data_IF_030475252760
#
_entry.id   IF_030475252760
#
_cell.length_a   1.000
_cell.length_b   1.000
_cell.length_c   1.000
_cell.angle_alpha   90.00
_cell.angle_beta   90.00
_cell.angle_gamma   90.00
#
_symmetry.space_group_name_H-M   'P 1'
#
loop_
_entity.id
_entity.type
_entity.pdbx_description
1 polymer ?
#
# COMPACT_ATOMS: atom_id res chain seq x y z
N UNK A 1 31.00 -10.90 -28.33
CA UNK A 1 29.42 -11.39 -28.56
C UNK A 1 28.76 -12.15 -27.70
N UNK A 2 28.91 -11.97 -26.48
CA UNK A 2 28.69 -12.65 -25.40
C UNK A 2 26.84 -11.85 -25.06
N UNK A 3 26.20 -13.08 -25.13
CA UNK A 3 24.73 -13.30 -25.48
C UNK A 3 24.66 -12.84 -23.84
N UNK A 4 23.74 -12.23 -23.31
CA UNK A 4 23.13 -11.52 -21.92
C UNK A 4 22.27 -12.71 -21.89
N UNK A 5 21.70 -13.57 -21.32
CA UNK A 5 20.63 -14.32 -20.65
C UNK A 5 19.79 -13.61 -19.66
N UNK A 6 18.89 -12.93 -20.09
CA UNK A 6 18.13 -12.17 -18.82
C UNK A 6 17.18 -13.46 -17.84
N UNK A 7 18.22 -13.83 -16.99
CA UNK A 7 17.44 -14.66 -16.16
C UNK A 7 15.97 -14.09 -15.59
N UNK A 8 14.66 -14.92 -15.75
CA UNK A 8 13.90 -14.63 -15.38
C UNK A 8 13.73 -14.78 -13.66
N UNK A 9 12.95 -14.09 -12.86
CA UNK A 9 12.97 -14.44 -11.51
C UNK A 9 11.82 -15.74 -11.21
N UNK A 10 12.20 -17.07 -10.72
CA UNK A 10 11.72 -17.72 -10.65
C UNK A 10 10.38 -17.71 -10.56
N UNK A 11 9.55 -18.50 -10.66
CA UNK A 11 7.51 -18.59 -10.91
C UNK A 11 7.66 -19.90 -9.41
N UNK A 12 7.43 -19.18 -8.30
CA UNK A 12 7.48 -20.31 -7.32
C UNK A 12 6.08 -21.08 -7.62
N UNK A 13 6.43 -22.13 -7.67
CA UNK A 13 5.50 -23.40 -8.40
C UNK A 13 4.66 -23.56 -6.93
N UNK A 14 3.79 -23.14 -6.61
CA UNK A 14 3.07 -23.40 -5.48
C UNK A 14 2.50 -24.73 -5.13
N UNK A 15 3.26 -25.80 -5.03
CA UNK A 15 2.43 -27.31 -4.86
C UNK A 15 1.73 -27.19 -3.82
N UNK A 16 0.34 -27.10 -4.69
CA UNK A 16 -0.69 -27.33 -3.95
C UNK A 16 -1.18 -28.45 -3.36
N UNK A 17 -0.73 -29.53 -2.73
CA UNK A 17 -0.75 -30.73 -2.27
C UNK A 17 -1.79 -30.92 -1.92
N UNK A 18 -3.61 -30.90 -2.40
CA UNK A 18 -4.49 -30.93 -1.67
C UNK A 18 -4.79 -32.62 -1.11
N UNK A 19 -4.89 -32.68 0.05
CA UNK A 19 -4.83 -33.94 0.57
C UNK A 19 -6.30 -34.48 0.63
N UNK A 20 -6.59 -35.61 0.02
CA UNK A 20 -8.19 -35.78 0.93
C UNK A 20 -7.56 -36.72 1.85
N UNK A 21 -8.23 -35.97 2.77
CA UNK A 21 -7.95 -36.72 4.58
C UNK A 21 -9.49 -37.69 4.00
N UNK A 22 -8.68 -39.03 4.14
CA UNK A 22 -9.92 -40.09 4.38
C UNK A 22 -10.13 -40.05 6.22
N UNK A 23 -10.88 -39.55 6.79
CA UNK A 23 -11.32 -39.49 8.02
C UNK A 23 -11.47 -41.09 8.59
N UNK A 24 -10.45 -41.55 9.34
CA UNK A 24 -10.86 -42.74 9.94
C UNK A 24 -11.07 -42.65 11.04
N UNK A 25 -12.18 -42.69 11.65
CA UNK A 25 -12.19 -42.68 13.44
C UNK A 25 -11.15 -43.38 14.57
N UNK A 26 -10.48 -42.99 15.32
CA UNK A 26 -10.34 -43.28 16.02
C UNK A 26 -10.58 -42.69 17.47
N UNK A 27 -10.70 -43.58 18.48
CA UNK A 27 -11.22 -43.54 19.73
C UNK A 27 -10.81 -42.52 21.13
N UNK A 28 -12.04 -42.13 21.55
CA UNK A 28 -11.74 -40.99 22.27
C UNK A 28 -10.81 -41.32 23.80
N UNK A 29 -10.04 -40.53 24.07
CA UNK A 29 -9.77 -39.53 25.10
C UNK A 29 -9.72 -38.12 25.18
N UNK A 30 -10.47 -37.80 26.20
CA UNK A 30 -11.10 -36.13 26.65
C UNK A 30 -10.13 -35.61 27.66
N UNK A 31 -8.96 -35.11 26.52
CA UNK A 31 -8.15 -34.25 27.67
C UNK A 31 -8.70 -32.52 26.66
N UNK A 32 -9.49 -31.79 27.85
CA UNK A 32 -9.95 -30.99 28.16
C UNK A 32 -8.46 -29.97 28.24
N UNK A 33 -7.85 -29.65 26.98
CA UNK A 33 -6.93 -28.57 27.44
C UNK A 33 -7.58 -27.27 26.60
N UNK A 34 -8.51 -26.81 27.76
CA UNK A 34 -8.93 -25.13 27.78
C UNK A 34 -8.00 -24.47 27.00
N UNK A 35 -7.77 -24.49 25.98
CA UNK A 35 -6.60 -22.89 25.10
C UNK A 35 -7.51 -22.15 25.19
N UNK A 36 -7.31 -20.91 26.24
CA UNK A 36 -8.11 -20.06 25.94
C UNK A 36 -6.93 -19.43 24.92
N UNK A 37 -8.26 -19.43 23.87
CA UNK A 37 -7.78 -18.14 22.62
C UNK A 37 -8.04 -16.85 23.32
N UNK A 38 -7.03 -16.44 24.17
CA UNK A 38 -6.93 -14.79 24.35
C UNK A 38 -7.19 -14.32 22.79
N UNK A 39 -8.52 -14.17 22.32
CA UNK A 39 -8.32 -12.91 21.39
C UNK A 39 -7.41 -11.88 21.91
N UNK A 40 -6.23 -11.44 21.50
CA UNK A 40 -5.69 -10.41 21.18
C UNK A 40 -6.55 -9.36 21.20
N UNK A 41 -6.94 -8.44 21.78
CA UNK A 41 -8.13 -7.42 21.39
C UNK A 41 -6.59 -6.50 21.20
N UNK A 42 -6.44 -6.00 20.58
CA UNK A 42 -5.31 -5.06 20.05
C UNK A 42 -6.18 -3.90 20.01
N UNK A 43 -5.28 -3.32 21.05
CA UNK A 43 -5.76 -1.96 21.79
C UNK A 43 -5.56 -0.87 20.93
N UNK A 44 -6.79 -0.24 20.44
CA UNK A 44 -6.83 1.26 20.05
C UNK A 44 -6.32 1.85 20.86
N UNK A 45 -5.33 2.84 20.18
CA UNK A 45 -5.34 4.00 20.82
C UNK A 45 -5.42 5.31 20.07
N UNK A 46 -4.82 6.47 20.45
CA UNK A 46 -4.77 7.88 20.24
C UNK A 46 -3.80 7.35 18.29
N UNK A 47 -4.57 8.22 17.42
CA UNK A 47 -4.21 8.24 16.23
C UNK A 47 -2.76 8.80 16.33
N UNK A 48 -2.28 9.85 16.89
CA UNK A 48 -0.72 10.18 17.27
C UNK A 48 -0.11 9.74 18.16
N UNK A 49 -0.77 8.74 18.73
CA UNK A 49 0.39 7.75 19.44
C UNK A 49 0.73 6.73 18.67
N UNK A 50 0.39 6.39 17.49
CA UNK A 50 0.39 5.26 16.74
C UNK A 50 2.30 5.23 16.25
N UNK A 51 3.50 4.39 16.99
CA UNK A 51 4.63 4.61 16.55
C UNK A 51 4.82 3.97 14.95
N UNK A 52 5.33 4.66 14.12
CA UNK A 52 5.45 3.77 12.34
C UNK A 52 6.70 3.41 12.59
N UNK A 53 6.27 2.25 11.32
CA UNK A 53 7.60 1.26 11.33
C UNK A 53 8.33 2.28 10.78
N UNK A 54 9.92 1.91 10.78
CA UNK A 54 11.17 2.21 10.12
C UNK A 54 10.96 2.04 9.13
N UNK A 55 11.28 2.57 7.88
CA UNK A 55 11.38 1.96 6.48
C UNK A 55 12.62 0.86 6.38
N UNK A 56 12.47 -0.42 5.98
CA UNK A 56 13.96 -1.57 5.90
C UNK A 56 14.70 -0.76 5.03
N UNK A 57 16.01 -1.44 5.21
CA UNK A 57 17.10 -1.71 3.63
C UNK A 57 16.16 -3.03 2.68
N UNK A 58 16.11 -2.54 1.25
CA UNK A 58 15.19 -3.56 0.75
C UNK A 58 15.92 -4.91 0.41
N UNK A 59 15.98 -5.91 0.62
CA UNK A 59 16.60 -6.92 0.26
C UNK A 59 15.68 -7.94 -0.78
N UNK A 60 15.13 -8.27 -0.67
CA UNK A 60 14.18 -8.80 -1.97
C UNK A 60 13.96 -8.05 -3.09
N UNK A 61 13.06 -8.67 -4.26
CA UNK A 61 12.84 -8.29 -5.59
C UNK A 61 11.72 -7.08 -5.31
N UNK A 62 10.56 -7.92 -4.32
CA UNK A 62 9.34 -6.93 -4.09
C UNK A 62 9.68 -5.59 -3.04
N UNK A 63 11.25 -5.68 -2.44
CA UNK A 63 11.08 -4.36 -1.38
C UNK A 63 11.92 -3.39 -2.18
N UNK A 64 13.01 -3.80 -3.59
CA UNK A 64 13.46 -3.53 -4.25
C UNK A 64 12.63 -2.70 -4.72
N UNK A 65 12.05 -3.64 -5.63
CA UNK A 65 10.56 -2.85 -6.51
C UNK A 65 9.77 -1.86 -5.85
N UNK A 66 9.45 -2.03 -4.81
CA UNK A 66 8.31 -0.54 -3.86
C UNK A 66 9.16 0.37 -3.71
N UNK A 67 10.34 0.28 -3.23
CA UNK A 67 10.99 1.46 -3.02
C UNK A 67 11.22 1.90 -4.13
N UNK A 68 11.79 1.42 -5.71
CA UNK A 68 11.83 2.28 -6.80
C UNK A 68 10.53 2.63 -7.30
N UNK A 69 9.81 1.98 -7.04
CA UNK A 69 8.09 2.80 -7.45
C UNK A 69 7.71 3.43 -6.54
N UNK A 70 7.77 3.80 -5.65
CA UNK A 70 7.36 4.58 -4.15
C UNK A 70 7.09 6.12 -4.92
N UNK A 71 5.96 5.94 -4.37
CA UNK A 71 5.02 7.23 -5.45
C UNK A 71 5.44 8.70 -3.94
N UNK A 72 5.37 9.92 -4.96
CA UNK A 72 5.33 10.70 -3.67
C UNK A 72 3.57 10.66 -3.69
N UNK A 73 3.47 11.63 -2.35
CA UNK A 73 2.15 11.82 -1.98
C UNK A 73 2.26 13.64 -1.73
N UNK A 74 1.41 14.76 -2.63
CA UNK A 74 1.09 15.38 -2.39
C UNK A 74 -0.02 15.44 -0.96
N UNK A 75 -0.14 16.54 -0.58
CA UNK A 75 -0.96 16.76 0.69
C UNK A 75 -1.69 18.59 0.43
N UNK A 76 -2.48 18.36 -0.43
CA UNK A 76 -3.34 19.76 0.01
C UNK A 76 -3.60 20.20 1.55
N UNK A 77 -3.72 22.12 1.51
CA UNK A 77 -3.70 22.59 2.57
C UNK A 77 -5.45 21.76 2.68
N UNK A 78 -5.83 21.65 4.16
CA UNK A 78 -7.17 21.24 4.57
C UNK A 78 -7.28 19.85 4.50
N UNK A 79 -6.49 19.16 3.94
CA UNK A 79 -6.21 17.73 4.41
C UNK A 79 -5.45 17.09 5.33
N UNK A 80 -5.82 16.24 5.75
CA UNK A 80 -5.46 15.24 7.06
C UNK A 80 -3.93 14.69 6.42
N UNK A 81 -2.36 14.76 6.90
CA UNK A 81 -1.25 13.70 6.36
C UNK A 81 -1.91 12.60 6.53
N UNK A 82 -0.67 11.78 6.10
CA UNK A 82 -0.89 10.52 7.02
C UNK A 82 -0.26 9.79 8.06
N UNK A 83 -0.94 9.19 8.53
CA UNK A 83 -0.62 8.14 9.98
C UNK A 83 -0.60 7.32 9.50
N UNK A 84 0.15 6.38 10.65
CA UNK A 84 0.20 4.94 10.58
C UNK A 84 -1.05 4.25 11.06
N UNK A 85 -1.55 3.42 11.15
CA UNK A 85 -2.34 3.05 10.94
C UNK A 85 -2.65 1.81 12.32
N UNK A 86 -1.16 1.33 12.51
CA UNK A 86 -0.97 0.15 13.03
C UNK A 86 0.62 0.40 13.60
N UNK A 87 0.93 -0.04 14.77
CA UNK A 87 2.44 -0.20 15.46
C UNK A 87 2.82 -1.89 15.37
N UNK A 88 3.95 -1.99 15.81
CA UNK A 88 4.36 -3.51 15.61
C UNK A 88 4.17 -3.99 17.01
N UNK A 89 3.37 -3.40 17.81
CA UNK A 89 2.82 -4.60 18.82
C UNK A 89 1.16 -5.14 18.15
N UNK A 90 0.68 -4.41 17.57
CA UNK A 90 -0.77 -4.53 16.60
C UNK A 90 -2.10 -3.07 17.26
N UNK A 91 -1.06 -2.70 17.75
CA UNK A 91 -2.17 -1.45 18.83
C UNK A 91 -2.78 -0.66 17.47
N UNK A 92 -3.25 -0.56 17.44
CA UNK A 92 -4.10 0.54 15.84
C UNK A 92 -4.80 1.99 16.24
N UNK A 93 -4.84 2.45 15.04
CA UNK A 93 -4.90 4.14 15.23
C UNK A 93 -6.94 4.13 15.60
N UNK A 94 -7.06 4.88 17.01
CA UNK A 94 -8.43 5.53 17.15
C UNK A 94 -9.50 5.88 15.91
N UNK A 95 -8.34 6.60 14.86
CA UNK A 95 -8.50 7.80 14.48
C UNK A 95 -9.05 9.29 14.80
N UNK A 96 -9.67 9.75 13.95
CA UNK A 96 -10.35 11.54 14.40
C UNK A 96 -11.96 11.05 14.13
N UNK A 97 -12.27 11.78 15.23
CA UNK A 97 -13.51 11.91 14.83
C UNK A 97 -13.84 13.37 14.10
N UNK A 98 -14.55 13.00 12.77
CA UNK A 98 -15.17 14.05 11.99
C UNK A 98 -15.22 15.20 12.24
N UNK A 99 -14.82 16.50 11.87
CA UNK A 99 -14.81 17.72 12.66
C UNK A 99 -14.75 18.59 11.89
N UNK A 100 -15.12 19.88 11.35
CA UNK A 100 -15.45 21.00 10.82
C UNK A 100 -13.88 21.59 10.32
N UNK A 101 -12.93 20.92 10.26
CA UNK A 101 -11.62 21.04 9.60
C UNK A 101 -10.09 19.92 9.75
N UNK A 102 -9.02 20.39 9.53
CA UNK A 102 -7.68 19.79 9.53
C UNK A 102 -6.99 19.38 11.00
N UNK A 103 -7.13 20.35 11.82
CA UNK A 103 -6.47 21.08 12.51
C UNK A 103 -5.85 20.03 13.53
N UNK A 104 -6.19 18.83 14.34
CA UNK A 104 -6.21 18.27 14.57
C UNK A 104 -5.07 16.84 14.14
N UNK A 105 -5.19 17.09 12.85
CA UNK A 105 -4.02 16.05 11.67
C UNK A 105 -3.67 16.57 10.86
N UNK A 106 -2.95 17.96 10.72
CA UNK A 106 -2.09 18.87 10.07
C UNK A 106 -1.00 18.30 9.60
N UNK A 107 -0.35 17.55 11.05
CA UNK A 107 1.10 16.87 11.30
C UNK A 107 1.07 15.39 12.07
N UNK A 108 1.76 14.73 11.55
CA UNK A 108 1.90 13.40 12.18
C UNK A 108 3.33 13.63 13.35
N UNK A 109 3.28 13.46 14.92
CA UNK A 109 4.42 13.52 15.87
C UNK A 109 5.48 12.87 15.65
N UNK A 110 4.83 11.48 15.06
CA UNK A 110 5.79 9.92 15.18
C UNK A 110 6.00 9.83 14.04
N UNK A 111 5.93 10.48 12.95
CA UNK A 111 6.17 10.67 11.34
C UNK A 111 4.86 9.83 10.91
N UNK A 112 4.79 10.27 9.42
CA UNK A 112 4.20 9.40 8.22
C UNK A 112 4.00 7.94 8.25
N UNK A 113 3.45 6.91 7.31
CA UNK A 113 3.37 5.89 6.99
C UNK A 113 2.62 5.23 5.65
N UNK A 114 3.40 4.71 4.77
CA UNK A 114 2.54 4.28 3.70
C UNK A 114 3.16 2.28 3.49
N UNK A 115 2.25 1.86 3.53
CA UNK A 115 1.80 0.64 3.09
C UNK A 115 2.17 -0.36 1.81
N UNK A 116 2.74 -1.37 1.85
CA UNK A 116 3.27 -1.94 0.09
C UNK A 116 3.21 -3.41 0.05
N UNK A 117 2.24 -3.78 -0.68
CA UNK A 117 2.01 -4.68 -1.01
C UNK A 117 2.35 -5.59 -2.37
N UNK A 118 2.70 -6.68 -2.60
CA UNK A 118 3.28 -6.91 -4.33
C UNK A 118 2.82 -8.24 -4.10
N UNK A 119 2.71 -8.52 -5.75
CA UNK A 119 2.92 -10.02 -6.33
C UNK A 119 2.33 -10.01 -7.80
N UNK A 120 3.01 -10.94 -8.59
CA UNK A 120 2.49 -11.43 -9.36
C UNK A 120 1.19 -11.75 -9.43
N UNK A 121 0.61 -10.80 -11.01
CA UNK A 121 -0.80 -10.30 -10.66
C UNK A 121 -1.24 -10.64 -12.50
N UNK A 122 -2.03 -11.15 -13.00
CA UNK A 122 -2.34 -11.67 -14.33
C UNK A 122 -0.89 -11.43 -15.49
N UNK A 123 0.09 -12.61 -14.97
CA UNK A 123 1.30 -12.51 -16.13
C UNK A 123 2.46 -11.05 -15.91
N UNK A 124 1.70 -9.78 -15.14
CA UNK A 124 2.14 -8.78 -14.88
C UNK A 124 3.24 -8.72 -13.46
N UNK A 125 4.16 -8.22 -13.29
CA UNK A 125 5.09 -8.05 -12.37
C UNK A 125 5.65 -6.81 -12.02
N UNK A 126 6.30 -6.07 -10.98
CA UNK A 126 7.16 -4.96 -11.28
C UNK A 126 8.62 -5.21 -11.19
N UNK A 127 9.51 -5.22 -11.87
CA UNK A 127 10.56 -5.60 -12.26
C UNK A 127 11.62 -4.66 -11.83
N UNK A 128 12.42 -4.25 -10.88
CA UNK A 128 13.08 -3.39 -10.27
C UNK A 128 14.52 -3.40 -11.13
N UNK A 129 15.01 -4.62 -11.43
CA UNK A 129 16.60 -4.37 -12.10
C UNK A 129 16.57 -4.06 -13.54
N UNK A 130 15.30 -4.08 -14.19
CA UNK A 130 15.58 -3.17 -15.78
C UNK A 130 16.27 -2.13 -15.23
N UNK A 131 17.13 -1.55 -16.38
CA UNK A 131 17.73 -0.25 -16.32
C UNK A 131 16.93 0.78 -16.68
N UNK A 132 15.51 0.66 -17.08
CA UNK A 132 14.54 1.48 -17.28
C UNK A 132 13.24 1.05 -17.15
N UNK A 133 12.40 0.38 -15.76
CA UNK A 133 11.47 -0.07 -15.57
C UNK A 133 10.00 1.08 -16.62
N UNK A 134 9.01 0.28 -17.02
CA UNK A 134 8.17 1.07 -17.45
C UNK A 134 7.09 0.62 -16.38
N UNK A 135 5.79 1.27 -16.09
CA UNK A 135 4.76 1.15 -15.88
C UNK A 135 3.48 1.41 -16.59
N UNK A 136 3.08 0.67 -16.64
CA UNK A 136 2.22 -0.02 -18.18
C UNK A 136 0.94 -0.02 -17.86
N UNK A 137 0.44 0.47 -16.36
CA UNK A 137 -0.95 1.03 -15.90
C UNK A 137 -0.83 1.53 -14.40
N UNK A 138 -1.71 2.31 -14.29
CA UNK A 138 -2.00 2.59 -12.78
C UNK A 138 -3.65 2.51 -12.45
N UNK A 139 -3.94 2.56 -11.39
CA UNK A 139 -4.78 2.78 -10.85
C UNK A 139 -5.03 3.49 -9.85
N UNK A 140 -6.17 4.59 -9.59
CA UNK A 140 -6.61 4.99 -8.57
C UNK A 140 -7.99 4.96 -7.40
N UNK A 141 -7.79 4.63 -6.54
CA UNK A 141 -8.94 4.65 -5.85
C UNK A 141 -9.69 6.05 -5.58
N UNK A 142 -11.13 5.47 -6.05
CA UNK A 142 -12.34 6.65 -5.73
C UNK A 142 -13.28 6.23 -4.87
N UNK A 143 -13.38 4.95 -4.91
CA UNK A 143 -14.31 4.79 -3.28
C UNK A 143 -13.39 2.93 -3.40
N UNK A 144 -13.66 2.19 -2.17
CA UNK A 144 -13.39 0.88 -2.26
C UNK A 144 -13.81 -0.14 -3.33
N UNK A 145 -14.92 0.17 -4.14
CA UNK A 145 -15.27 -1.14 -5.22
C UNK A 145 -15.17 0.32 -6.56
N UNK A 146 -14.52 0.99 -6.34
CA UNK A 146 -14.11 2.08 -8.18
C UNK A 146 -13.07 2.61 -8.44
N UNK A 147 -12.44 2.39 -9.13
CA UNK A 147 -11.42 3.11 -9.54
C UNK A 147 -10.93 3.58 -11.17
N UNK A 148 -10.17 4.67 -10.70
CA UNK A 148 -9.76 5.44 -12.17
C UNK A 148 -8.26 4.68 -12.78
N UNK A 149 -8.51 3.88 -13.94
CA UNK A 149 -7.48 3.26 -14.75
C UNK A 149 -6.95 4.45 -15.58
N UNK A 150 -5.80 4.50 -15.78
CA UNK A 150 -4.51 5.36 -16.57
C UNK A 150 -3.92 3.93 -17.02
N UNK A 151 -3.72 3.87 -18.82
CA UNK A 151 -3.13 3.40 -19.37
C UNK A 151 -1.90 3.92 -20.14
N UNK A 152 -2.58 5.56 -20.00
CA UNK A 152 -1.49 6.52 -20.85
C UNK A 152 -1.12 7.43 -19.61
N UNK A 153 0.14 7.08 -19.30
CA UNK A 153 0.99 8.25 -18.24
C UNK A 153 1.68 9.06 -18.85
N UNK A 154 1.44 10.42 -18.76
CA UNK A 154 2.37 11.42 -19.24
C UNK A 154 3.71 11.75 -18.36
N UNK A 155 4.86 12.47 -18.80
CA UNK A 155 5.93 12.85 -18.00
C UNK A 155 5.82 13.84 -17.21
N UNK A 156 4.10 14.46 -16.88
CA UNK A 156 3.58 15.44 -15.86
C UNK A 156 3.31 14.27 -14.28
N UNK A 157 3.03 13.45 -14.86
CA UNK A 157 2.47 12.24 -13.70
C UNK A 157 3.45 12.13 -12.84
N UNK A 158 4.83 12.25 -12.98
CA UNK A 158 6.10 11.44 -12.57
C UNK A 158 6.36 12.70 -11.51
N UNK A 159 7.39 12.44 -10.30
CA UNK A 159 7.52 13.15 -9.66
C UNK A 159 8.89 13.99 -10.58
N UNK A 160 8.85 15.29 -10.08
CA UNK A 160 10.32 16.34 -10.79
C UNK A 160 9.76 16.71 -11.94
N UNK A 161 8.78 16.16 -12.34
CA UNK A 161 8.44 17.13 -13.39
C UNK A 161 7.85 18.46 -13.41
N UNK A 162 8.89 19.70 -14.33
CA UNK A 162 8.40 21.06 -13.84
C UNK A 162 8.32 21.81 -15.51
N UNK A 163 7.55 22.89 -15.61
CA UNK A 163 7.22 23.89 -16.15
C UNK A 163 7.34 24.92 -16.05
N UNK A 164 8.71 25.27 -16.94
CA UNK A 164 9.38 26.36 -16.66
C UNK A 164 8.89 27.73 -17.97
N UNK A 165 8.89 29.08 -17.66
CA UNK A 165 8.64 29.89 -18.38
C UNK A 165 7.35 30.68 -18.81
N UNK A 166 7.09 31.32 -19.74
CA UNK A 166 5.95 31.74 -20.39
C UNK A 166 5.05 30.99 -21.04
N UNK A 167 3.66 31.01 -21.33
CA UNK A 167 3.04 30.35 -22.38
C UNK A 167 3.75 30.39 -23.69
N UNK A 168 4.32 31.02 -24.01
CA UNK A 168 4.91 30.91 -25.47
C UNK A 168 5.97 30.40 -25.59
N UNK A 169 6.73 30.08 -24.40
CA UNK A 169 8.51 29.82 -24.31
C UNK A 169 8.19 28.84 -23.18
N UNK A 170 7.42 27.83 -23.05
CA UNK A 170 7.62 26.49 -22.35
C UNK A 170 8.96 25.80 -22.54
N UNK A 171 9.54 25.72 -21.53
CA UNK A 171 10.78 24.29 -21.00
C UNK A 171 10.35 23.55 -19.82
N UNK A 172 10.80 21.86 -20.44
CA UNK A 172 9.81 21.17 -19.57
C UNK A 172 10.84 20.16 -18.94
N UNK A 173 11.47 20.47 -17.93
CA UNK A 173 12.43 19.89 -17.03
C UNK A 173 12.12 18.46 -16.74
N UNK A 174 12.65 17.32 -17.30
CA UNK A 174 11.86 15.56 -16.81
C UNK A 174 12.18 15.15 -15.36
N UNK A 175 11.51 14.57 -14.32
CA UNK A 175 12.37 14.32 -13.04
C UNK A 175 12.11 12.82 -13.22
N UNK A 176 11.53 12.01 -12.77
CA UNK A 176 11.80 10.70 -12.49
C UNK A 176 10.70 10.11 -13.50
N UNK A 177 10.95 8.76 -13.28
CA UNK A 177 10.36 7.76 -14.59
C UNK A 177 9.65 6.82 -13.82
N UNK A 178 9.95 6.75 -12.45
CA UNK A 178 9.26 5.09 -11.76
C UNK A 178 8.70 5.95 -10.51
N UNK A 179 9.27 6.83 -9.82
CA UNK A 179 7.88 7.96 -8.67
C UNK A 179 7.10 8.27 -9.78
N UNK A 180 5.79 8.24 -9.08
CA UNK A 180 4.22 9.01 -10.00
C UNK A 180 4.00 9.82 -8.70
N UNK A 181 3.59 11.17 -8.86
CA UNK A 181 2.85 11.64 -8.02
C UNK A 181 1.46 11.94 -8.02
N UNK A 182 0.82 11.76 -6.77
CA UNK A 182 -0.55 12.16 -6.16
C UNK A 182 -0.72 12.58 -5.47
N UNK A 183 -2.22 12.75 -5.22
CA UNK A 183 -2.99 14.04 -4.08
C UNK A 183 -3.85 13.25 -4.12
N UNK A 184 -4.66 13.60 -2.40
CA UNK A 184 -6.15 13.84 -2.34
C UNK A 184 -7.05 14.97 -2.96
N UNK A 185 -7.92 14.37 -3.01
CA UNK A 185 -9.15 14.67 -3.58
C UNK A 185 -10.59 14.38 -2.81
N UNK A 186 -10.95 15.45 -2.40
CA UNK A 186 -12.34 15.27 -1.83
C UNK A 186 -13.84 15.71 -2.75
N UNK A 187 -14.67 15.09 -2.27
CA UNK A 187 -15.80 15.26 -3.44
C UNK A 187 -16.91 14.87 -2.39
N UNK A 188 -17.49 16.17 -1.97
CA UNK A 188 -19.05 15.48 -1.63
C UNK A 188 -18.86 14.73 0.02
N UNK A 189 -17.86 14.53 0.61
CA UNK A 189 -17.46 14.06 1.64
C UNK A 189 -16.37 12.96 1.38
N UNK A 190 -16.44 12.21 0.23
CA UNK A 190 -15.62 11.27 -0.57
C UNK A 190 -13.94 11.50 -0.55
N UNK A 191 -13.07 10.95 0.11
CA UNK A 191 -11.80 11.20 -0.47
C UNK A 191 -11.56 10.21 -1.85
N UNK A 192 -10.71 10.58 -2.72
CA UNK A 192 -10.01 9.92 -3.86
C UNK A 192 -8.64 10.10 -4.32
N UNK A 193 -7.90 9.21 -4.66
CA UNK A 193 -6.49 9.75 -5.34
C UNK A 193 -6.34 9.60 -6.69
N UNK A 194 -5.57 11.07 -6.87
CA UNK A 194 -5.68 11.80 -8.43
C UNK A 194 -3.75 12.28 -8.48
N UNK A 195 -3.81 12.20 -9.83
CA UNK A 195 -2.31 12.65 -9.59
C UNK A 195 -2.57 13.83 -9.70
N UNK A 196 -1.16 14.50 -8.81
CA UNK A 196 -0.70 15.75 -8.34
C UNK A 196 -0.07 16.31 -9.69
N UNK A 197 -0.37 17.62 -9.19
CA UNK A 197 0.46 18.38 -10.22
C UNK A 197 1.97 18.92 -9.56
N UNK A 198 1.45 18.58 -8.75
CA UNK A 198 3.18 18.91 -7.58
C UNK A 198 3.56 17.89 -6.96
N UNK A 199 4.84 18.03 -7.20
CA UNK A 199 5.80 17.25 -5.94
C UNK A 199 5.67 17.22 -4.65
N UNK A 200 5.35 16.07 -3.97
CA UNK A 200 5.12 15.71 -2.63
C UNK A 200 6.16 14.79 -1.82
N UNK A 201 5.57 14.80 -0.84
CA UNK A 201 6.66 13.89 -0.09
C UNK A 201 6.60 12.29 0.12
N UNK A 202 7.82 11.62 -0.08
CA UNK A 202 7.79 10.10 0.71
C UNK A 202 7.68 9.95 1.96
N UNK A 203 6.43 9.09 2.21
CA UNK A 203 6.37 8.86 3.47
C UNK A 203 7.21 7.41 4.16
N UNK A 204 6.92 6.92 5.04
CA UNK A 204 8.15 5.51 5.59
C UNK A 204 7.48 4.86 5.00
N UNK A 205 8.28 3.95 4.17
CA UNK A 205 7.59 2.49 3.42
C UNK A 205 7.55 1.40 4.46
N UNK A 206 6.49 0.69 4.51
CA UNK A 206 6.39 -0.79 5.25
C UNK A 206 5.66 -1.69 4.51
N UNK A 207 6.57 -3.00 4.03
CA UNK A 207 5.71 -3.81 3.13
C UNK A 207 5.00 -4.88 4.10
N UNK A 208 4.36 -5.42 3.16
CA UNK A 208 3.06 -6.47 4.06
C UNK A 208 4.26 -7.59 4.91
N UNK A 209 5.05 -8.20 3.89
CA UNK A 209 5.57 -9.32 4.41
C UNK A 209 6.30 -9.02 5.39
N UNK A 210 7.30 -7.18 5.56
CA UNK A 210 7.74 -6.90 6.52
C UNK A 210 6.77 -6.27 8.09
N UNK A 211 5.84 -6.38 8.11
CA UNK A 211 4.93 -6.53 8.96
C UNK A 211 5.39 -7.64 10.07
N UNK A 212 4.82 -7.47 11.39
CA UNK A 212 4.76 -8.18 12.58
C UNK A 212 3.43 -9.06 12.79
N UNK A 213 3.57 -9.93 12.67
CA UNK A 213 2.52 -11.07 13.30
C UNK A 213 1.16 -10.58 13.37
N UNK A 214 1.73 -9.39 14.78
CA UNK A 214 0.39 -8.86 14.93
C UNK A 214 0.00 -7.64 14.35
N UNK A 215 0.64 -6.90 13.93
CA UNK A 215 0.47 -5.81 13.46
C UNK A 215 -0.37 -6.58 11.66
N UNK A 216 -0.38 -7.55 11.34
CA UNK A 216 -0.54 -8.23 10.14
C UNK A 216 -2.21 -8.45 10.82
N UNK A 217 -2.45 -9.24 11.71
CA UNK A 217 -3.28 -9.64 12.45
C UNK A 217 -4.17 -8.23 12.66
N UNK A 218 -3.73 -7.41 13.09
CA UNK A 218 -5.04 -5.73 13.28
C UNK A 218 -5.17 -5.49 12.02
N UNK A 219 -4.34 -5.24 11.03
CA UNK A 219 -4.87 -4.90 9.66
C UNK A 219 -6.27 -5.72 9.05
N UNK A 220 -5.79 -6.98 9.24
CA UNK A 220 -7.14 -8.08 9.11
C UNK A 220 -8.11 -8.09 9.50
N UNK A 221 -8.18 -7.59 10.80
CA UNK A 221 -9.62 -7.36 11.94
C UNK A 221 -10.09 -6.48 11.16
N UNK A 222 -11.30 -6.41 10.18
CA UNK A 222 -12.37 -5.23 9.86
C UNK A 222 -13.12 -4.85 11.23
N UNK A 223 -13.06 -4.99 12.13
CA UNK A 223 -13.12 -4.24 13.17
C UNK A 223 -12.79 -3.25 13.66
N UNK A 224 -11.27 -2.97 13.13
CA UNK A 224 -10.45 -2.20 14.09
C UNK A 224 -10.98 -0.81 13.46
N UNK A 225 -11.44 -0.56 11.82
CA UNK A 225 -11.13 0.55 11.38
C UNK A 225 -12.46 1.38 10.97
N UNK A 226 -13.75 0.92 12.04
CA UNK A 226 -15.25 1.07 11.41
C UNK A 226 -15.45 1.05 10.65
N UNK A 227 -15.91 1.78 9.31
CA UNK A 227 -16.23 2.32 8.02
C UNK A 227 -15.47 1.92 7.24
N UNK A 228 -13.90 2.12 7.35
CA UNK A 228 -13.20 2.12 6.60
C UNK A 228 -12.80 0.55 6.25
N UNK A 229 -12.17 -0.09 5.04
CA UNK A 229 -11.51 -1.19 4.83
C UNK A 229 -10.12 -1.02 4.26
N UNK A 230 -9.29 -2.25 4.84
CA UNK A 230 -7.91 -2.29 4.48
C UNK A 230 -7.78 -3.04 3.24
N UNK A 231 -7.06 -2.08 2.27
CA UNK A 231 -7.81 -2.74 0.69
C UNK A 231 -6.11 -3.85 0.36
N UNK A 232 -5.22 -4.05 1.27
CA UNK A 232 -4.23 -4.86 1.47
C UNK A 232 -4.49 -5.91 2.16
N UNK A 233 -5.64 -5.60 2.82
CA UNK A 233 -5.58 -7.39 3.65
C UNK A 233 -5.83 -8.37 2.86
N UNK A 234 -5.13 -9.20 3.62
CA UNK A 234 -5.71 -10.90 3.24
C UNK A 234 -6.98 -11.30 2.63
N UNK A 235 -8.16 -10.72 3.37
CA UNK A 235 -9.19 -10.82 2.62
C UNK A 235 -9.44 -9.88 1.44
N UNK A 236 -9.26 -8.91 1.43
CA UNK A 236 -9.48 -7.72 0.23
C UNK A 236 -8.42 -7.67 -0.89
N UNK A 237 -7.33 -8.43 -0.79
CA UNK A 237 -6.26 -7.56 -1.61
C UNK A 237 -6.65 -8.19 -2.85
N UNK A 238 -7.16 -9.63 -3.33
CA UNK A 238 -7.08 -10.15 -4.76
C UNK A 238 -8.55 -9.35 -5.09
N UNK A 239 -9.40 -9.26 -4.54
CA UNK A 239 -10.93 -8.70 -4.99
C UNK A 239 -9.91 -7.28 -5.48
N UNK A 240 -9.83 -6.39 -4.73
CA UNK A 240 -9.06 -5.00 -4.89
C UNK A 240 -8.28 -5.27 -6.17
N UNK A 241 -7.29 -6.32 -6.37
CA UNK A 241 -6.44 -6.21 -7.76
C UNK A 241 -7.10 -6.73 -8.84
N UNK A 242 -8.36 -7.48 -8.62
CA UNK A 242 -9.08 -7.70 -10.06
C UNK A 242 -9.86 -6.85 -10.47
N UNK A 243 -10.10 -6.02 -9.14
CA UNK A 243 -10.93 -4.43 -9.92
C UNK A 243 -10.00 -2.84 -9.88
N UNK A 244 -8.87 -3.17 -9.22
CA UNK A 244 -7.71 -2.38 -10.09
C UNK A 244 -7.10 -2.67 -11.17
N UNK A 245 -7.36 -3.95 -11.84
CA UNK A 245 -7.13 -4.35 -12.77
C UNK A 245 -7.17 -3.13 -13.95
N UNK A 246 -5.98 -2.80 -14.84
CA UNK A 246 -6.45 -1.38 -16.03
C UNK A 246 -6.50 -1.93 -16.73
N UNK A 247 -5.88 -3.36 -17.37
CA UNK A 247 -5.57 -3.59 -19.08
C UNK A 247 -7.40 -4.35 -19.33
#
# INVERSE_FOLDING_TARGET
MTSSESVQPDRPHSLIIRGKMKLRALTSTLFATLVLWTACTNATIDHDKVLPFPQPEPVTISEKAAITFQPQLYIPEGVCVSYPAVNAAGETTGGLKGSNGNDACMYAPLGSQVYGRARWFKDLWANPDLEMPKIVGVSMSESDTKYNKRLKLFASDFAGFQTMGRRRYRTYIYGSNTSLRFQYGTTLGHSYLTFSRWDGDYQGLIMWEQLTDEARAALNDGNNFEKAEVPFSDEHYEDHLDEAWPL
#
